data_IF_921170534923
#
_entry.id   IF_921170534923
#
_cell.length_a   1.000
_cell.length_b   1.000
_cell.length_c   1.000
_cell.angle_alpha   90.00
_cell.angle_beta   90.00
_cell.angle_gamma   90.00
#
_symmetry.space_group_name_H-M   'P 1'
#
loop_
_entity.id
_entity.type
_entity.pdbx_description
1 polymer ?
#
# COMPACT_ATOMS: atom_id res chain seq x y z
N UNK A 1 4.59 -6.89 16.19
CA UNK A 1 3.63 -6.30 16.19
C UNK A 1 3.38 -4.83 16.07
N UNK A 2 3.44 -4.00 15.08
CA UNK A 2 3.38 -2.49 14.94
C UNK A 2 2.50 -1.79 15.48
N UNK A 3 2.53 -0.68 16.02
CA UNK A 3 1.27 0.01 16.14
C UNK A 3 1.02 1.14 15.47
N UNK A 4 -0.01 2.03 15.26
CA UNK A 4 -0.61 2.64 14.49
C UNK A 4 0.67 3.97 14.35
N UNK A 5 0.55 3.84 15.43
CA UNK A 5 1.20 5.61 16.27
C UNK A 5 3.24 5.18 15.50
N UNK A 6 3.66 4.24 15.69
CA UNK A 6 4.92 3.76 15.09
C UNK A 6 5.17 3.93 13.73
N UNK A 7 4.13 3.28 13.25
CA UNK A 7 3.28 3.39 11.54
C UNK A 7 3.34 5.03 11.26
N UNK A 8 2.65 5.60 11.66
CA UNK A 8 2.61 7.14 10.86
C UNK A 8 4.15 7.56 11.25
N UNK A 9 5.11 7.85 12.54
CA UNK A 9 6.34 7.64 12.63
C UNK A 9 7.26 7.33 11.78
N UNK A 10 7.16 6.56 10.81
CA UNK A 10 8.09 5.68 10.46
C UNK A 10 7.80 6.36 8.81
N UNK A 11 6.24 6.81 8.26
CA UNK A 11 5.60 7.49 7.24
C UNK A 11 5.55 8.58 7.32
N UNK A 12 6.02 9.56 8.32
CA UNK A 12 6.58 11.05 8.29
C UNK A 12 8.03 11.11 8.09
N UNK A 13 8.46 10.53 8.13
CA UNK A 13 9.96 10.41 8.70
C UNK A 13 10.79 9.55 7.08
N UNK A 14 10.07 8.67 6.52
CA UNK A 14 10.13 8.43 5.12
C UNK A 14 10.24 9.13 4.24
N UNK A 15 11.38 9.11 3.41
CA UNK A 15 11.58 10.47 2.29
C UNK A 15 10.88 10.25 1.20
N UNK A 16 10.67 11.35 0.62
CA UNK A 16 9.54 11.38 -0.30
C UNK A 16 10.53 10.54 -1.41
N UNK A 17 10.25 9.54 -2.36
CA UNK A 17 10.81 9.60 -3.81
C UNK A 17 10.82 10.43 -4.75
N UNK A 18 11.64 10.70 -6.04
CA UNK A 18 12.26 11.32 -6.60
C UNK A 18 12.01 10.37 -7.98
N UNK A 19 12.37 9.47 -8.02
CA UNK A 19 12.68 8.49 -8.97
C UNK A 19 11.46 8.16 -9.52
N UNK A 20 11.87 8.56 -10.93
CA UNK A 20 10.42 8.12 -12.09
C UNK A 20 9.83 6.78 -11.91
N UNK A 21 10.65 6.04 -11.07
CA UNK A 21 9.45 4.72 -11.47
C UNK A 21 8.96 4.51 -10.45
N UNK A 22 9.25 4.63 -9.09
CA UNK A 22 8.37 4.94 -8.11
C UNK A 22 7.22 5.84 -8.03
N UNK A 23 7.39 7.27 -8.91
CA UNK A 23 6.02 8.01 -9.31
C UNK A 23 4.95 7.26 -9.68
N UNK A 24 6.11 6.48 -11.17
CA UNK A 24 4.75 5.50 -11.70
C UNK A 24 4.24 4.90 -11.28
N UNK A 25 4.64 4.21 -10.55
CA UNK A 25 3.91 3.04 -9.48
C UNK A 25 3.01 3.39 -8.82
N UNK A 26 3.04 4.65 -7.78
CA UNK A 26 2.23 5.44 -7.29
C UNK A 26 1.57 5.97 -7.52
N UNK A 27 1.08 6.78 -9.34
CA UNK A 27 0.47 6.74 -9.83
C UNK A 27 -0.33 6.13 -10.07
N UNK A 28 -0.08 5.14 -10.87
CA UNK A 28 -0.78 3.65 -11.54
C UNK A 28 -2.12 3.59 -9.91
N UNK A 29 -1.22 3.26 -9.12
CA UNK A 29 -2.60 2.34 -8.07
C UNK A 29 -3.02 3.91 -7.34
N UNK A 30 -2.41 5.17 -7.47
CA UNK A 30 -3.75 6.08 -7.43
C UNK A 30 -4.32 6.56 -8.13
N UNK A 31 -4.27 6.19 -9.56
CA UNK A 31 -5.71 6.55 -10.43
C UNK A 31 -6.60 5.63 -10.06
N UNK A 32 -7.86 6.64 -9.84
CA UNK A 32 -9.07 6.32 -9.68
C UNK A 32 -9.61 6.06 -11.30
N UNK A 33 -9.39 6.05 -12.18
CA UNK A 33 -10.11 5.58 -13.59
C UNK A 33 -9.83 3.94 -13.58
N UNK A 34 -8.74 3.52 -12.74
CA UNK A 34 -8.29 2.39 -12.92
C UNK A 34 -7.86 1.38 -12.71
N UNK A 35 -8.44 1.92 -11.01
CA UNK A 35 -8.71 0.87 -10.06
C UNK A 35 -9.97 0.66 -9.04
N UNK A 36 -10.53 2.09 -9.05
CA UNK A 36 -11.82 2.66 -8.22
C UNK A 36 -12.58 2.33 -9.24
N UNK A 37 -13.53 0.82 -9.00
CA UNK A 37 -15.21 1.33 -9.06
C UNK A 37 -15.77 1.68 -7.95
N UNK A 38 -16.57 2.96 -8.47
CA UNK A 38 -17.29 3.78 -7.44
C UNK A 38 -17.85 2.89 -7.11
N UNK A 39 -18.49 2.31 -5.58
CA UNK A 39 -20.03 2.08 -5.41
C UNK A 39 -21.33 1.97 -6.32
N UNK A 40 -22.00 1.88 -7.26
CA UNK A 40 -22.89 2.24 -7.86
C UNK A 40 -24.52 2.63 -6.45
N UNK A 41 -24.21 1.99 -5.67
CA UNK A 41 -25.37 1.82 -4.63
C UNK A 41 -25.95 3.42 -3.79
N UNK A 42 -24.52 3.89 -3.32
CA UNK A 42 -24.12 5.01 -2.43
C UNK A 42 -23.80 5.78 -3.07
N UNK A 43 -22.64 5.87 -4.30
CA UNK A 43 -21.22 6.65 -4.78
C UNK A 43 -20.36 6.82 -3.94
N UNK A 44 -20.03 5.64 -3.09
CA UNK A 44 -18.57 6.51 -2.42
C UNK A 44 -17.38 5.22 -3.00
N UNK A 45 -16.01 5.77 -2.90
CA UNK A 45 -14.87 5.84 -3.66
C UNK A 45 -14.24 4.76 -2.87
N UNK A 46 -13.89 3.83 -3.67
CA UNK A 46 -13.69 2.29 -2.87
C UNK A 46 -12.28 2.11 -3.17
N UNK A 47 -11.86 2.59 -2.02
CA UNK A 47 -9.91 2.01 -1.65
C UNK A 47 -9.74 0.55 -2.09
N UNK A 48 -10.53 0.18 -2.66
CA UNK A 48 -10.93 -1.56 -2.53
C UNK A 48 -9.72 -2.64 -2.44
N UNK A 49 -8.96 -2.83 -4.10
CA UNK A 49 -8.44 -3.86 -3.74
C UNK A 49 -7.16 -3.90 -2.99
N UNK A 50 -6.35 -2.86 -3.32
CA UNK A 50 -4.78 -2.50 -2.78
C UNK A 50 -5.31 -2.44 -0.89
N UNK A 51 -5.94 -1.48 -0.59
CA UNK A 51 -6.31 -1.50 0.88
C UNK A 51 -6.06 -3.05 1.56
N UNK A 52 -7.12 -3.66 0.52
CA UNK A 52 -7.73 -4.29 1.15
C UNK A 52 -6.86 -5.92 1.37
N UNK A 53 -5.82 -5.83 0.22
CA UNK A 53 -4.50 -6.94 -0.23
C UNK A 53 -3.55 -6.44 1.03
N UNK A 54 -3.15 -5.54 1.42
CA UNK A 54 -2.90 -4.95 2.50
C UNK A 54 -2.86 -4.79 3.40
N UNK A 55 -4.24 -5.00 3.91
CA UNK A 55 -5.34 -5.57 5.19
C UNK A 55 -4.92 -6.85 5.97
N UNK A 56 -4.72 -7.81 4.69
CA UNK A 56 -4.90 -9.14 4.52
C UNK A 56 -3.15 -8.89 5.35
N UNK A 57 -2.60 -8.59 4.30
CA UNK A 57 -0.94 -8.69 4.82
C UNK A 57 -0.54 -8.46 6.17
N UNK A 58 -1.53 -7.68 6.90
CA UNK A 58 -1.11 -6.76 7.96
C UNK A 58 -1.72 -7.99 9.26
N UNK A 59 -2.74 -8.52 8.59
CA UNK A 59 -3.76 -9.89 9.48
C UNK A 59 -2.63 -11.31 9.49
N UNK A 60 -1.63 -11.77 8.14
CA UNK A 60 -1.40 -12.46 7.90
C UNK A 60 0.67 -12.57 8.85
N UNK A 61 0.55 -11.45 8.81
CA UNK A 61 1.95 -10.88 9.55
C UNK A 61 2.07 -10.22 10.64
N UNK A 62 0.97 -10.67 11.82
CA UNK A 62 0.69 -10.16 13.05
C UNK A 62 1.39 -8.66 13.25
N UNK A 63 0.80 -7.60 12.13
CA UNK A 63 1.04 -6.63 12.10
C UNK A 63 2.64 -6.25 12.52
N UNK A 64 3.63 -7.19 11.65
CA UNK A 64 4.61 -6.93 11.87
C UNK A 64 4.93 -6.45 10.25
N UNK A 65 5.40 -4.56 10.42
CA UNK A 65 5.31 -3.69 9.48
C UNK A 65 6.83 -4.14 8.25
N UNK A 66 7.95 -4.31 9.11
CA UNK A 66 8.77 -5.35 8.35
C UNK A 66 8.76 -6.20 7.01
N UNK A 67 8.07 -7.08 7.71
CA UNK A 67 7.21 -8.33 7.07
C UNK A 67 6.63 -8.13 6.53
N UNK A 68 5.77 -7.29 6.00
CA UNK A 68 4.49 -6.70 5.12
C UNK A 68 5.20 -6.09 4.19
N UNK A 69 6.31 -4.60 4.57
CA UNK A 69 7.20 -3.89 3.61
C UNK A 69 8.09 -5.28 2.41
N UNK A 70 8.31 -6.10 3.36
CA UNK A 70 9.15 -7.37 2.58
C UNK A 70 8.19 -7.91 1.49
N UNK A 71 6.99 -8.28 1.79
CA UNK A 71 5.94 -8.70 0.81
C UNK A 71 5.08 -7.57 -0.14
N UNK A 72 5.42 -6.33 0.22
CA UNK A 72 5.16 -5.26 -0.26
C UNK A 72 5.51 -5.92 -2.07
N UNK A 73 6.20 -5.55 -2.80
CA UNK A 73 6.44 -6.19 -4.39
C UNK A 73 6.26 -7.32 -4.89
N UNK A 74 6.11 -8.30 -4.00
CA UNK A 74 5.31 -9.66 -4.43
C UNK A 74 4.01 -9.77 -4.68
N UNK A 75 3.29 -9.10 -3.57
CA UNK A 75 1.93 -8.85 -3.74
C UNK A 75 1.54 -7.46 -4.77
N UNK A 76 1.83 -6.77 -5.61
CA UNK A 76 1.51 -5.31 -6.10
C UNK A 76 2.08 -5.22 -7.23
N UNK A 77 3.56 -5.96 -7.41
CA UNK A 77 4.67 -6.44 -9.13
C UNK A 77 3.05 -6.68 -9.91
N UNK A 78 2.69 -8.09 -9.28
CA UNK A 78 1.83 -8.96 -10.70
C UNK A 78 0.43 -7.95 -10.70
N UNK A 79 -0.26 -7.37 -10.17
CA UNK A 79 -1.57 -6.91 -10.37
C UNK A 79 -0.69 -5.24 -11.45
N UNK A 80 0.70 -5.15 -11.88
CA UNK A 80 0.79 -4.18 -12.76
C UNK A 80 1.24 -4.48 -14.61
N UNK A 81 1.39 -3.88 -15.08
CA UNK A 81 1.51 -3.91 -16.31
C UNK A 81 3.01 -4.24 -16.51
N UNK A 82 3.59 -5.16 -17.29
CA UNK A 82 4.84 -5.46 -17.33
C UNK A 82 5.77 -4.01 -17.64
N UNK A 83 5.53 -3.17 -18.55
CA UNK A 83 5.57 -2.27 -19.31
C UNK A 83 6.09 -0.63 -17.77
N UNK A 84 5.11 -0.70 -17.05
CA UNK A 84 4.62 0.47 -16.80
C UNK A 84 6.00 1.32 -16.08
N UNK A 85 7.15 0.44 -15.55
CA UNK A 85 7.98 0.81 -15.01
C UNK A 85 9.36 0.00 -14.90
N UNK A 86 10.70 0.33 -14.46
CA UNK A 86 11.73 -0.60 -14.42
C UNK A 86 11.12 -1.12 -12.88
N UNK A 87 10.67 -2.18 -12.26
CA UNK A 87 10.18 -2.65 -11.07
C UNK A 87 11.72 -2.77 -10.39
N UNK A 88 12.36 -3.17 -10.30
CA UNK A 88 13.62 -3.43 -9.60
C UNK A 88 14.53 -1.95 -8.81
N UNK A 89 13.93 -0.89 -9.77
CA UNK A 89 13.97 0.49 -9.25
C UNK A 89 13.15 1.23 -8.31
N UNK A 90 11.75 0.00 -8.49
CA UNK A 90 11.42 1.05 -7.26
C UNK A 90 11.72 0.84 -6.00
N UNK A 91 10.96 1.92 -5.04
CA UNK A 91 11.02 2.11 -3.74
C UNK A 91 9.78 1.39 -3.18
N UNK A 92 9.61 -0.18 -2.91
CA UNK A 92 8.98 -0.91 -2.84
C UNK A 92 8.45 -0.62 -1.19
N UNK A 93 9.56 -0.43 -1.00
CA UNK A 93 8.94 0.39 0.52
C UNK A 93 7.96 0.90 1.07
N UNK A 94 8.29 2.40 0.19
CA UNK A 94 8.10 3.34 0.05
C UNK A 94 6.58 3.05 -0.44
N UNK A 95 5.84 2.27 -1.75
CA UNK A 95 4.62 2.52 -2.34
C UNK A 95 4.29 1.51 -1.11
N UNK A 96 4.54 0.28 -0.47
CA UNK A 96 3.60 -0.62 0.83
C UNK A 96 3.29 0.70 1.97
N UNK A 97 4.28 1.70 2.20
CA UNK A 97 3.96 2.50 3.30
C UNK A 97 2.77 3.71 3.31
N UNK A 98 3.15 4.00 2.02
CA UNK A 98 2.51 4.64 1.12
C UNK A 98 0.55 4.42 0.49
N UNK A 99 0.75 2.88 0.17
CA UNK A 99 -0.68 1.99 0.41
C UNK A 99 -1.29 1.71 1.99
N UNK A 100 -0.15 1.04 2.81
CA UNK A 100 -0.82 0.50 3.88
C UNK A 100 -1.30 1.70 4.53
N UNK A 101 -2.46 1.74 5.43
CA UNK A 101 -3.01 2.67 6.19
C UNK A 101 -3.06 2.44 7.57
N UNK A 102 -2.68 3.27 8.08
CA UNK A 102 -2.20 3.53 9.94
C UNK A 102 -3.42 3.01 10.86
N UNK A 103 -4.54 2.70 9.86
CA UNK A 103 -5.90 2.67 11.47
C UNK A 103 -6.30 1.19 10.89
N UNK A 104 -5.26 0.29 9.94
CA UNK A 104 -5.41 -1.07 9.80
C UNK A 104 -5.04 -1.77 11.24
N UNK A 105 -3.90 -1.32 11.69
CA UNK A 105 -2.99 -1.38 12.97
C UNK A 105 -4.06 -1.59 14.31
N UNK A 106 -5.23 -0.65 14.57
CA UNK A 106 -5.96 -0.89 15.10
C UNK A 106 -6.94 -1.76 15.49
N UNK A 107 -6.99 -2.10 14.08
CA UNK A 107 -8.48 -3.00 13.69
C UNK A 107 -8.26 -4.26 14.05
N UNK A 108 -6.62 -4.60 14.58
CA UNK A 108 -5.88 -5.71 15.07
C UNK A 108 -5.92 -5.81 16.91
N UNK A 109 -5.82 -4.81 17.39
CA UNK A 109 -6.30 -4.27 18.15
C UNK A 109 -7.53 -4.89 19.27
N UNK A 110 -8.40 -4.93 18.12
CA UNK A 110 -9.69 -5.27 18.76
C UNK A 110 -10.67 -6.77 18.49
N UNK A 111 -9.06 -7.41 18.11
CA UNK A 111 -9.76 -9.05 17.57
C UNK A 111 -9.23 -9.66 18.60
#
# INVERSE_FOLDING_TARGET
MTTKQEYYRIFKNTPKPTDADTLKVRDYFGNDDKYFFINSIDGSSFLGQAAHFMRELVLENDADLEAILTKTRATLEPLMPPNLANFDRVNWHYIGLFYLWGEVFDEIEEM
#
